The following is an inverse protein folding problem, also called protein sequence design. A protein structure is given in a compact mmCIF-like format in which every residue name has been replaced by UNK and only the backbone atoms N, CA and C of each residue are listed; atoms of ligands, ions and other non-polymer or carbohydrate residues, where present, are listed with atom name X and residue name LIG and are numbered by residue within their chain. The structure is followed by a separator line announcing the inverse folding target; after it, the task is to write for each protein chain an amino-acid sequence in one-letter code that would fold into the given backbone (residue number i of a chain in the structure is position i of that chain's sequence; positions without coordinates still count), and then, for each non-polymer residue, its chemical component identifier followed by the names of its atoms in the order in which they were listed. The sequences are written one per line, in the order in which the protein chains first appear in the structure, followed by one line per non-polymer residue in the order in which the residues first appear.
data_IF_772490219524
#
_entry.id   IF_772490219524
#
_cell.length_a   1.000
_cell.length_b   1.000
_cell.length_c   1.000
_cell.angle_alpha   90.00
_cell.angle_beta   90.00
_cell.angle_gamma   90.00
#
_symmetry.space_group_name_H-M   'P 1'
#
loop_
_entity.id
_entity.type
_entity.pdbx_description
1 polymer ?
#
# COMPACT_ATOMS: atom_id res chain seq x y z
N UNK A 1 -21.78 17.04 14.09
CA UNK A 1 -20.81 17.97 14.07
C UNK A 1 -20.53 19.73 13.41
N UNK A 2 -20.93 19.54 12.07
CA UNK A 2 -20.88 20.74 11.24
C UNK A 2 -19.86 21.14 10.30
N UNK A 3 -19.95 21.66 9.13
CA UNK A 3 -18.61 22.14 7.97
C UNK A 3 -17.80 22.98 8.97
N UNK A 4 -17.64 23.29 10.18
CA UNK A 4 -16.62 24.01 10.59
C UNK A 4 -15.78 23.31 11.63
N UNK A 5 -16.04 21.91 11.63
CA UNK A 5 -15.50 21.33 12.83
C UNK A 5 -14.71 19.93 12.24
N UNK A 6 -15.36 19.92 10.86
CA UNK A 6 -14.87 18.56 9.88
C UNK A 6 -14.05 18.90 8.88
N UNK A 7 -12.83 18.13 8.23
CA UNK A 7 -12.54 18.45 7.16
C UNK A 7 -11.60 17.33 7.15
N UNK A 8 -11.37 17.49 5.23
CA UNK A 8 -10.61 16.34 4.73
C UNK A 8 -9.01 16.43 5.41
N UNK A 9 -8.47 15.63 4.96
CA UNK A 9 -6.71 16.01 5.36
C UNK A 9 -5.88 15.75 3.98
N UNK A 10 -5.20 16.87 4.06
CA UNK A 10 -4.38 17.27 2.92
C UNK A 10 -2.92 16.30 3.25
N UNK A 11 -2.58 16.03 1.73
CA UNK A 11 -1.51 14.87 1.71
C UNK A 11 -0.48 15.41 1.09
N UNK A 12 0.89 15.29 1.07
CA UNK A 12 2.04 15.79 0.09
C UNK A 12 2.32 15.11 -0.60
N UNK A 13 2.06 15.18 -1.72
CA UNK A 13 2.98 13.79 -2.86
C UNK A 13 4.48 14.46 -2.87
N UNK A 14 5.98 13.39 -2.94
CA UNK A 14 6.95 13.90 -3.13
C UNK A 14 7.21 13.50 -4.55
N UNK A 15 7.96 14.07 -5.09
CA UNK A 15 9.19 13.90 -6.24
C UNK A 15 9.90 12.60 -5.83
N UNK A 16 9.84 11.13 -6.23
CA UNK A 16 10.33 9.74 -6.20
C UNK A 16 11.23 9.81 -7.00
N UNK A 17 12.40 8.83 -6.91
CA UNK A 17 13.64 8.33 -7.67
C UNK A 17 13.42 8.32 -9.21
N UNK A 18 12.28 7.29 -10.11
CA UNK A 18 12.00 8.03 -10.80
C UNK A 18 11.29 8.92 -11.72
N UNK A 19 11.01 9.57 -10.95
CA UNK A 19 9.90 10.95 -11.56
C UNK A 19 11.26 12.12 -11.84
N UNK A 20 11.82 11.79 -10.09
CA UNK A 20 12.88 12.83 -10.15
C UNK A 20 14.02 12.68 -11.56
N UNK A 21 14.18 11.52 -12.14
CA UNK A 21 15.14 10.86 -13.32
C UNK A 21 14.34 11.43 -14.84
N UNK A 22 13.18 11.64 -14.92
CA UNK A 22 12.22 11.72 -15.74
C UNK A 22 12.02 13.39 -15.75
N UNK A 23 11.91 13.87 -14.91
CA UNK A 23 11.45 15.40 -14.52
C UNK A 23 13.35 16.00 -14.93
N UNK A 24 13.96 15.66 -14.48
CA UNK A 24 15.05 16.32 -14.63
C UNK A 24 15.62 15.56 -16.00
N UNK A 25 14.96 14.77 -17.06
CA UNK A 25 15.90 14.14 -17.88
C UNK A 25 15.02 15.28 -19.36
N UNK A 26 14.00 15.39 -18.74
CA UNK A 26 13.36 15.84 -19.44
C UNK A 26 13.57 17.48 -19.72
N UNK A 27 13.71 18.10 -18.57
CA UNK A 27 14.52 19.71 -18.37
C UNK A 27 15.74 19.67 -19.59
N UNK A 28 16.73 18.84 -19.12
CA UNK A 28 17.85 18.91 -20.03
C UNK A 28 18.03 18.64 -21.59
N UNK A 29 16.79 17.50 -22.40
CA UNK A 29 17.12 17.13 -23.19
C UNK A 29 15.54 16.88 -23.96
N UNK A 30 14.73 17.55 -23.11
CA UNK A 30 13.52 17.64 -23.78
C UNK A 30 12.72 16.08 -23.92
N UNK A 31 12.24 16.02 -25.22
CA UNK A 31 11.65 14.30 -26.04
C UNK A 31 12.46 13.39 -25.65
N UNK A 32 13.66 13.90 -26.46
CA UNK A 32 14.66 12.79 -26.35
C UNK A 32 15.03 12.34 -25.02
N UNK A 33 14.89 12.88 -23.95
CA UNK A 33 15.54 12.98 -22.72
C UNK A 33 14.54 11.68 -21.92
N UNK A 34 13.40 11.54 -22.98
CA UNK A 34 12.48 10.23 -21.89
C UNK A 34 13.32 8.57 -22.25
N UNK A 35 13.99 8.98 -23.35
CA UNK A 35 14.19 7.45 -23.44
C UNK A 35 15.60 7.30 -22.70
N UNK A 36 16.28 8.40 -22.49
CA UNK A 36 17.24 7.92 -21.67
C UNK A 36 17.04 7.68 -20.39
N UNK A 37 15.91 8.61 -20.08
CA UNK A 37 15.50 8.67 -18.74
C UNK A 37 14.77 6.95 -18.43
N UNK A 38 13.94 6.14 -19.46
CA UNK A 38 13.39 4.94 -19.12
C UNK A 38 15.03 3.80 -19.23
N UNK A 39 15.52 4.26 -19.90
CA UNK A 39 17.08 3.44 -19.61
C UNK A 39 17.64 3.28 -18.54
N UNK A 40 17.56 4.59 -17.86
CA UNK A 40 18.49 4.86 -16.13
C UNK A 40 17.32 4.04 -15.54
N UNK A 41 16.09 4.54 -15.62
CA UNK A 41 15.26 3.76 -14.55
C UNK A 41 14.82 2.16 -15.02
N UNK A 42 15.18 1.76 -15.85
CA UNK A 42 15.41 0.10 -16.19
C UNK A 42 16.79 -0.52 -15.44
N UNK A 43 17.43 0.13 -15.31
CA UNK A 43 19.15 0.19 -14.78
C UNK A 43 18.82 0.09 -12.90
N UNK A 44 17.37 0.47 -12.35
CA UNK A 44 17.91 0.52 -11.00
C UNK A 44 17.10 -0.91 -10.60
N UNK A 45 18.25 -0.88 -9.69
CA UNK A 45 17.68 -1.89 -8.69
C UNK A 45 16.00 -2.53 -8.29
N UNK A 46 15.29 -3.52 -8.50
CA UNK A 46 13.96 -3.46 -8.22
C UNK A 46 13.61 -3.02 -6.86
N UNK A 47 12.15 -2.53 -6.77
CA UNK A 47 11.52 -1.90 -5.34
C UNK A 47 11.30 -2.82 -4.02
N UNK A 48 11.74 -2.35 -3.33
CA UNK A 48 11.71 -3.46 -1.74
C UNK A 48 10.64 -2.64 -1.10
N UNK A 49 9.39 -3.32 -0.93
CA UNK A 49 8.67 -2.97 -0.21
C UNK A 49 7.80 -1.40 -1.04
N UNK A 50 7.62 -1.91 -2.22
CA UNK A 50 7.26 -0.43 -2.81
C UNK A 50 7.95 0.66 -3.19
N UNK A 51 9.41 0.76 -2.79
CA UNK A 51 10.03 1.77 -2.39
C UNK A 51 11.29 1.72 -3.48
N UNK A 52 12.15 2.29 -4.70
CA UNK A 52 12.70 2.31 -4.79
C UNK A 52 14.11 3.07 -4.49
N UNK A 53 15.17 2.35 -4.60
CA UNK A 53 16.24 2.72 -4.09
C UNK A 53 16.45 4.44 -4.27
N UNK A 54 17.08 5.38 -2.67
CA UNK A 54 17.25 6.45 -3.23
C UNK A 54 17.99 7.23 -3.75
N UNK A 55 18.20 8.43 -4.67
CA UNK A 55 19.45 7.95 -5.60
C UNK A 55 20.50 8.37 -4.84
N UNK A 56 20.51 9.28 -3.24
CA UNK A 56 21.62 9.12 -2.86
C UNK A 56 22.50 7.79 -2.56
N UNK A 57 21.47 6.70 -1.96
CA UNK A 57 21.84 5.13 -2.17
C UNK A 57 22.29 4.73 -2.83
N UNK A 58 22.59 5.61 -4.52
CA UNK A 58 23.09 4.66 -5.64
C UNK A 58 24.26 4.79 -5.68
N UNK A 59 25.25 6.19 -5.09
CA UNK A 59 26.52 6.72 -4.96
C UNK A 59 27.05 6.75 -3.32
N UNK A 60 26.08 6.68 -2.78
CA UNK A 60 26.45 5.98 -1.23
C UNK A 60 27.03 4.77 -0.69
N UNK A 61 28.65 4.91 -0.37
CA UNK A 61 28.99 3.29 0.09
C UNK A 61 28.18 2.98 1.13
N UNK A 62 28.11 3.34 2.00
CA UNK A 62 27.40 3.37 3.46
C UNK A 62 26.10 2.84 3.47
N UNK A 63 25.32 2.58 2.09
CA UNK A 63 23.78 2.89 1.83
C UNK A 63 23.91 1.25 1.53
N UNK A 64 22.59 0.89 2.67
CA UNK A 64 22.36 -0.70 2.56
C UNK A 64 22.39 -1.25 0.98
N UNK A 65 21.56 -0.78 0.73
CA UNK A 65 21.48 -1.19 -0.91
C UNK A 65 22.37 -1.01 -1.98
N UNK A 66 23.81 -0.37 -1.45
CA UNK A 66 24.71 0.14 -2.74
C UNK A 66 25.16 -0.75 -4.03
N UNK A 67 25.27 -2.13 -3.37
CA UNK A 67 25.95 -2.98 -4.12
C UNK A 67 24.85 -3.47 -4.85
N UNK A 68 23.51 -3.23 -4.99
CA UNK A 68 22.80 -3.34 -5.79
C UNK A 68 22.78 -2.54 -7.02
N UNK A 69 23.10 -1.42 -6.98
CA UNK A 69 22.72 -0.27 -7.63
C UNK A 69 24.14 -0.19 -8.88
N UNK A 70 25.01 -1.25 -8.74
CA UNK A 70 26.32 -0.99 -9.42
C UNK A 70 25.85 -0.60 -11.11
N UNK A 71 25.46 -1.26 -12.14
CA UNK A 71 24.61 -0.64 -13.40
C UNK A 71 24.90 0.37 -13.14
N UNK A 72 23.57 0.96 -12.47
CA UNK A 72 23.21 2.84 -13.06
C UNK A 72 24.05 3.26 -12.17
N UNK A 73 25.47 3.27 -11.00
CA UNK A 73 26.88 4.11 -10.93
C UNK A 73 27.62 4.34 -12.06
N UNK A 74 27.88 3.02 -12.66
CA UNK A 74 28.43 2.78 -14.01
C UNK A 74 28.39 3.52 -14.91
N UNK A 75 26.54 3.98 -15.24
CA UNK A 75 26.06 4.66 -15.98
C UNK A 75 26.23 5.95 -15.93
N UNK A 76 25.95 6.16 -14.64
CA UNK A 76 26.71 7.67 -14.39
C UNK A 76 28.06 8.08 -14.60
N UNK A 77 29.21 7.47 -13.94
CA UNK A 77 30.38 7.40 -14.14
C UNK A 77 30.74 7.25 -15.69
N UNK A 78 30.21 6.68 -16.54
CA UNK A 78 30.65 6.40 -18.08
C UNK A 78 30.20 7.72 -19.04
N UNK A 79 29.27 8.31 -18.40
CA UNK A 79 28.12 8.59 -19.67
C UNK A 79 27.94 10.13 -18.77
N UNK A 80 28.36 11.48 -19.37
CA UNK A 80 27.89 12.95 -19.26
C UNK A 80 26.84 13.29 -19.19
N UNK A 81 26.17 12.84 -20.15
CA UNK A 81 24.77 12.91 -19.97
C UNK A 81 24.09 12.40 -19.23
N UNK A 82 24.04 11.08 -19.05
CA UNK A 82 23.80 10.68 -17.40
C UNK A 82 24.07 10.92 -16.31
N UNK A 83 25.20 11.73 -16.06
CA UNK A 83 25.78 12.12 -14.94
C UNK A 83 24.80 13.92 -14.78
N UNK A 84 24.74 14.36 -15.73
CA UNK A 84 23.80 15.99 -15.64
C UNK A 84 22.37 15.45 -14.97
N UNK A 85 21.58 14.57 -15.46
CA UNK A 85 20.48 13.99 -15.19
C UNK A 85 20.31 13.42 -14.01
N UNK A 86 20.85 12.63 -13.36
CA UNK A 86 21.60 12.33 -11.87
C UNK A 86 21.73 13.00 -11.31
N UNK A 87 22.64 14.19 -11.33
CA UNK A 87 22.76 15.00 -10.41
C UNK A 87 21.63 16.14 -10.20
N UNK A 88 20.99 16.40 -10.98
CA UNK A 88 19.56 17.43 -10.82
C UNK A 88 18.46 16.43 -10.29
N UNK A 89 18.55 15.37 -10.73
CA UNK A 89 17.59 14.53 -10.35
C UNK A 89 17.41 14.32 -8.75
N UNK A 90 18.94 14.21 -8.19
CA UNK A 90 19.27 14.20 -6.36
C UNK A 90 18.88 15.61 -5.73
N UNK A 91 18.69 16.75 -6.51
CA UNK A 91 18.30 18.01 -5.86
C UNK A 91 16.55 17.67 -6.04
N UNK A 92 16.03 17.15 -6.85
CA UNK A 92 14.50 17.08 -6.80
C UNK A 92 14.04 15.83 -6.01
N UNK A 93 14.46 14.88 -6.17
CA UNK A 93 14.43 13.84 -5.22
C UNK A 93 13.78 13.97 -4.08
N UNK A 94 12.52 13.68 -3.30
CA UNK A 94 11.98 14.61 -1.73
C UNK A 94 11.52 15.61 -1.96
N UNK A 95 11.55 16.65 -2.67
CA UNK A 95 11.01 17.48 -3.12
C UNK A 95 8.88 17.69 -2.63
N UNK A 96 8.43 18.48 -2.56
CA UNK A 96 6.81 18.71 -2.89
C UNK A 96 6.48 18.78 -3.83
N UNK A 97 5.60 17.98 -4.48
CA UNK A 97 5.18 18.20 -5.87
C UNK A 97 3.87 18.67 -6.11
N UNK A 98 2.89 18.09 -5.33
CA UNK A 98 1.76 18.37 -4.98
C UNK A 98 0.96 18.02 -3.85
N UNK A 99 0.00 18.71 -3.56
CA UNK A 99 -1.04 18.75 -2.73
C UNK A 99 -1.95 17.39 -3.47
N UNK A 100 -2.89 16.64 -2.58
CA UNK A 100 -3.23 15.96 -2.61
C UNK A 100 -4.56 15.53 -1.63
N UNK A 101 -5.38 14.92 -1.57
CA UNK A 101 -6.71 14.64 -0.04
C UNK A 101 -6.55 13.02 -0.17
N UNK A 102 -6.22 12.78 1.54
CA UNK A 102 -6.35 12.11 1.57
C UNK A 102 -7.90 10.85 1.32
N UNK A 103 -7.41 9.11 1.02
CA UNK A 103 -8.52 8.91 0.40
C UNK A 103 -10.10 8.62 0.95
N UNK A 104 -9.96 8.25 2.60
CA UNK A 104 -10.84 8.30 4.01
C UNK A 104 -10.89 8.95 4.88
N UNK A 105 -9.44 9.75 5.35
CA UNK A 105 -9.66 10.32 6.50
C UNK A 105 -10.18 11.47 6.70
N UNK A 106 -10.49 11.79 7.75
CA UNK A 106 -10.95 13.10 8.03
C UNK A 106 -10.73 13.96 9.74
N UNK A 107 -10.36 15.38 9.60
CA UNK A 107 -9.95 15.37 10.86
C UNK A 107 -11.22 16.24 11.53
N UNK A 108 -11.20 15.73 13.24
CA UNK A 108 -12.92 16.16 13.80
C UNK A 108 -12.29 17.06 14.96
N UNK A 109 -12.75 17.72 15.45
CA UNK A 109 -12.95 18.46 16.38
C UNK A 109 -13.81 18.89 16.87
N UNK A 110 -13.60 19.16 18.18
CA UNK A 110 -14.97 19.97 19.22
C UNK A 110 -15.55 21.54 18.95
N UNK A 111 -14.27 21.99 18.47
CA UNK A 111 -14.16 23.18 18.05
C UNK A 111 -13.98 23.87 16.40
N UNK A 112 -14.29 24.87 16.17
CA UNK A 112 -13.76 25.34 14.73
C UNK A 112 -12.20 24.93 14.62
N UNK A 113 -11.99 24.46 13.81
CA UNK A 113 -10.51 23.68 12.72
C UNK A 113 -10.31 24.85 12.40
N UNK A 114 -11.09 25.89 12.17
CA UNK A 114 -9.93 27.58 11.25
C UNK A 114 -9.60 28.13 12.53
N UNK A 115 -9.90 27.82 13.70
CA UNK A 115 -8.90 28.43 14.99
C UNK A 115 -7.61 28.05 15.43
N UNK A 116 -7.49 27.04 15.16
CA UNK A 116 -6.28 26.33 14.90
C UNK A 116 -5.82 25.56 14.18
N UNK A 117 -5.54 25.66 12.88
CA UNK A 117 -5.37 24.88 11.65
C UNK A 117 -5.49 26.00 10.65
N UNK A 118 -4.49 26.11 9.43
CA UNK A 118 -5.40 26.44 8.43
C UNK A 118 -6.58 25.89 7.58
N UNK A 119 -6.62 26.29 6.46
CA UNK A 119 -7.96 25.62 6.05
C UNK A 119 -7.57 25.92 4.12
N UNK A 120 -8.11 24.73 3.17
CA UNK A 120 -7.92 25.37 2.29
C UNK A 120 -9.30 24.48 1.71
N UNK A 121 -10.03 25.86 1.01
CA UNK A 121 -11.33 25.10 0.28
C UNK A 121 -10.88 24.98 -1.26
N UNK A 122 -11.27 23.77 -1.53
CA UNK A 122 -11.23 23.00 -3.08
C UNK A 122 -11.94 23.56 -3.47
N UNK A 123 -11.74 24.33 -5.02
CA UNK A 123 -12.67 25.05 -5.69
C UNK A 123 -13.16 24.16 -6.48
N UNK A 124 -12.83 22.85 -6.49
CA UNK A 124 -13.80 21.61 -7.60
C UNK A 124 -14.88 21.21 -7.33
N UNK A 125 -15.37 21.57 -5.84
CA UNK A 125 -16.22 20.93 -4.64
C UNK A 125 -16.51 21.64 -3.76
N UNK A 126 -16.07 22.90 -3.66
CA UNK A 126 -16.11 23.40 -2.31
C UNK A 126 -15.82 22.94 -0.64
N UNK A 127 -15.41 21.35 -0.59
CA UNK A 127 -14.52 20.88 0.45
C UNK A 127 -13.55 21.61 0.87
N UNK A 128 -14.06 21.43 2.55
CA UNK A 128 -12.35 22.01 3.57
C UNK A 128 -11.31 20.93 3.21
N UNK A 129 -10.31 21.15 3.24
CA UNK A 129 -9.55 20.58 3.76
C UNK A 129 -8.46 21.27 4.76
N UNK A 130 -7.68 20.61 5.43
CA UNK A 130 -6.94 21.10 6.33
C UNK A 130 -5.05 21.33 4.98
N UNK A 131 -4.88 22.38 6.00
CA UNK A 131 -3.52 23.05 5.47
C UNK A 131 -2.47 22.38 5.99
N UNK A 132 -2.42 21.89 6.73
CA UNK A 132 -1.63 20.71 7.19
C UNK A 132 -1.49 19.41 7.03
N UNK A 133 -0.66 18.30 6.97
CA UNK A 133 -0.73 16.96 7.31
C UNK A 133 -1.38 16.13 7.88
N UNK A 134 -1.36 15.13 8.39
CA UNK A 134 -2.06 14.43 9.58
C UNK A 134 -0.84 14.54 10.82
N UNK A 135 0.35 14.59 10.45
CA UNK A 135 1.23 14.31 11.62
C UNK A 135 1.79 15.60 12.36
N UNK A 136 1.44 16.84 11.18
CA UNK A 136 1.46 18.18 12.05
C UNK A 136 0.22 18.46 12.81
N UNK A 137 -1.34 18.14 12.45
CA UNK A 137 -2.54 17.98 12.94
C UNK A 137 -3.36 17.13 14.35
N UNK A 138 -2.17 15.71 14.06
CA UNK A 138 -1.73 15.72 15.46
C UNK A 138 -1.25 15.78 16.74
N UNK A 139 -0.21 16.66 16.22
CA UNK A 139 0.81 17.40 17.23
C UNK A 139 0.02 18.30 17.95
N UNK A 140 -0.94 18.37 17.49
CA UNK A 140 -1.66 19.33 18.51
C UNK A 140 -3.07 19.21 19.20
N UNK A 141 -3.07 17.82 19.10
CA UNK A 141 -4.14 16.89 19.65
C UNK A 141 -5.56 16.78 18.84
N UNK A 142 -5.56 17.19 17.55
CA UNK A 142 -6.53 16.92 16.29
C UNK A 142 -6.90 15.04 16.25
N UNK A 143 -8.13 14.96 16.62
CA UNK A 143 -8.60 13.29 16.02
C UNK A 143 -8.68 13.09 14.69
N UNK A 144 -8.23 12.45 13.91
CA UNK A 144 -8.06 11.37 12.92
C UNK A 144 -9.01 10.28 12.68
N UNK A 145 -10.27 10.59 11.41
CA UNK A 145 -11.05 9.27 11.74
C UNK A 145 -10.70 8.72 10.20
N UNK A 146 -10.69 7.40 10.01
CA UNK A 146 -10.52 6.82 8.67
C UNK A 146 -12.01 6.61 8.56
N UNK A 147 -12.67 6.66 7.46
CA UNK A 147 -14.19 6.51 6.95
C UNK A 147 -13.92 5.52 5.87
N UNK A 148 -13.62 4.31 5.93
CA UNK A 148 -12.69 3.30 4.27
C UNK A 148 -14.33 2.35 4.01
N UNK A 149 -14.72 2.59 2.77
CA UNK A 149 -16.10 1.78 2.29
C UNK A 149 -15.38 0.68 1.89
N UNK A 150 -16.37 -0.55 1.79
CA UNK A 150 -15.51 -1.63 0.64
C UNK A 150 -17.01 -1.78 -0.13
N UNK A 151 -16.57 -1.70 -0.87
CA UNK A 151 -17.79 -2.25 -2.12
C UNK A 151 -18.03 -3.67 -2.26
N UNK A 152 -17.41 -4.46 -1.99
CA UNK A 152 -17.65 -5.62 -1.60
C UNK A 152 -18.86 -6.26 -0.53
N UNK A 153 -19.03 -5.53 0.62
CA UNK A 153 -19.88 -5.82 1.58
C UNK A 153 -21.18 -5.37 0.64
N UNK A 154 -21.50 -4.11 -0.33
CA UNK A 154 -22.59 -3.78 -1.11
C UNK A 154 -22.94 -5.33 -1.99
N UNK A 155 -21.67 -5.70 -2.40
CA UNK A 155 -22.17 -6.87 -3.33
C UNK A 155 -22.76 -8.12 -2.72
N UNK A 156 -22.66 -7.72 -1.46
CA UNK A 156 -22.59 -9.33 -0.57
C UNK A 156 -23.95 -8.81 0.09
N UNK A 157 -24.32 -7.82 0.07
CA UNK A 157 -25.76 -7.13 0.55
C UNK A 157 -26.71 -7.32 -0.68
N UNK A 158 -26.70 -6.83 -1.83
CA UNK A 158 -27.39 -7.16 -3.08
C UNK A 158 -27.77 -8.58 -3.25
N UNK A 159 -26.55 -9.81 -2.99
CA UNK A 159 -26.64 -10.52 -3.15
C UNK A 159 -27.52 -11.67 -2.50
N UNK A 160 -27.99 -11.14 -1.01
CA UNK A 160 -28.68 -11.42 0.04
C UNK A 160 -30.29 -11.55 -0.34
N UNK A 161 -30.19 -9.79 -0.60
CA UNK A 161 -31.44 -9.28 -1.27
C UNK A 161 -31.88 -10.31 -2.37
N UNK A 162 -31.44 -10.50 -3.45
CA UNK A 162 -31.41 -11.27 -4.75
C UNK A 162 -31.90 -12.89 -4.59
N UNK A 163 -31.21 -13.24 -3.15
CA UNK A 163 -32.03 -14.84 -3.09
C UNK A 163 -33.12 -14.28 -2.36
N UNK A 164 -33.45 -13.64 -1.28
CA UNK A 164 -34.96 -13.40 -0.75
C UNK A 164 -35.69 -12.88 -1.25
N UNK A 165 -35.93 -12.60 -2.77
CA UNK A 165 -36.50 -11.62 -3.80
C UNK A 165 -36.78 -12.92 -4.62
N UNK A 166 -35.84 -14.00 -4.94
CA UNK A 166 -35.79 -15.04 -5.99
C UNK A 166 -36.09 -16.45 -5.74
N UNK A 167 -36.08 -16.45 -4.01
CA UNK A 167 -36.01 -18.00 -3.31
C UNK A 167 -36.67 -18.05 -2.18
N UNK A 168 -36.83 -16.94 -1.54
CA UNK A 168 -37.38 -16.77 -0.83
C UNK A 168 -36.92 -17.01 0.51
N UNK A 169 -35.65 -17.44 0.74
CA UNK A 169 -34.48 -18.01 1.51
C UNK A 169 -33.73 -16.24 2.24
N UNK A 170 -34.23 -16.40 3.25
CA UNK A 170 -33.48 -15.66 4.28
C UNK A 170 -32.39 -16.30 4.76
N UNK A 171 -30.83 -15.42 5.09
CA UNK A 171 -29.79 -15.39 5.09
C UNK A 171 -29.23 -14.35 5.86
N UNK A 172 -28.94 -15.10 7.09
CA UNK A 172 -28.15 -14.16 7.90
C UNK A 172 -26.60 -14.70 8.84
N UNK A 173 -25.52 -13.15 7.97
CA UNK A 173 -24.29 -13.53 8.15
C UNK A 173 -24.00 -13.84 9.33
N UNK A 174 -24.78 -13.21 10.00
CA UNK A 174 -24.40 -12.93 11.69
C UNK A 174 -24.26 -14.32 12.14
N UNK A 175 -25.26 -15.59 11.29
CA UNK A 175 -25.32 -17.06 12.09
C UNK A 175 -24.40 -17.61 11.72
N UNK A 176 -23.46 -17.16 11.05
CA UNK A 176 -22.11 -18.04 10.15
C UNK A 176 -21.20 -17.67 11.15
N UNK A 177 -21.18 -18.73 11.55
CA UNK A 177 -19.54 -19.38 12.67
C UNK A 177 -18.89 -19.88 12.08
N UNK A 178 -16.95 -19.84 12.06
CA UNK A 178 -16.45 -20.07 11.63
C UNK A 178 -16.11 -21.74 11.93
N UNK A 179 -16.36 -22.43 12.99
CA UNK A 179 -16.24 -23.55 13.71
C UNK A 179 -17.62 -24.38 12.85
N UNK A 180 -18.63 -23.85 12.30
CA UNK A 180 -19.57 -24.61 11.73
C UNK A 180 -19.09 -25.71 10.95
N UNK A 181 -19.30 -26.93 10.94
CA UNK A 181 -18.86 -28.24 10.42
C UNK A 181 -19.44 -27.94 8.78
N UNK A 182 -20.77 -27.18 8.36
CA UNK A 182 -20.92 -26.99 6.98
C UNK A 182 -19.63 -25.81 6.24
N UNK A 183 -18.89 -25.02 7.30
CA UNK A 183 -17.84 -23.93 6.89
C UNK A 183 -16.29 -24.84 6.51
N UNK A 184 -16.27 -25.88 6.76
CA UNK A 184 -14.77 -26.78 6.46
C UNK A 184 -14.69 -26.98 4.82
N UNK A 185 -16.03 -27.15 4.52
CA UNK A 185 -15.70 -27.08 3.05
C UNK A 185 -14.94 -25.44 2.29
N UNK A 186 -15.13 -24.65 2.91
CA UNK A 186 -14.42 -23.40 2.42
C UNK A 186 -13.21 -23.37 2.64
N UNK A 187 -12.54 -24.01 3.90
CA UNK A 187 -10.94 -24.37 3.94
C UNK A 187 -10.34 -25.12 2.85
N UNK A 188 -11.23 -26.20 2.33
CA UNK A 188 -11.05 -26.97 1.12
C UNK A 188 -10.69 -26.11 -0.01
N UNK A 189 -11.80 -25.63 -0.11
CA UNK A 189 -11.64 -24.70 -1.68
C UNK A 189 -10.19 -23.45 -1.81
N UNK A 190 -9.97 -23.49 0.40
CA UNK A 190 -9.42 -22.16 -0.03
C UNK A 190 -7.71 -23.32 -0.24
N UNK A 191 -7.77 -24.05 0.28
CA UNK A 191 -6.27 -25.09 0.37
C UNK A 191 -6.19 -25.68 -0.85
N UNK A 192 -7.27 -25.84 -1.96
CA UNK A 192 -6.63 -25.91 -3.20
C UNK A 192 -6.15 -24.78 -4.16
N UNK A 193 -6.52 -23.39 -3.06
CA UNK A 193 -6.41 -21.90 -4.41
C UNK A 193 -7.70 -21.93 -5.04
N UNK A 194 -8.73 -22.74 -4.98
CA UNK A 194 -9.85 -22.37 -5.99
C UNK A 194 -10.50 -20.82 -5.86
N UNK A 195 -9.75 -19.73 -5.17
CA UNK A 195 -10.46 -18.55 -4.77
C UNK A 195 -10.17 -17.35 -5.90
N UNK A 196 -10.48 -17.53 -7.20
CA UNK A 196 -10.83 -16.66 -8.12
C UNK A 196 -12.37 -15.73 -7.59
N UNK A 197 -12.34 -14.90 -7.40
CA UNK A 197 -13.16 -13.84 -7.22
C UNK A 197 -13.98 -13.85 -5.35
N UNK A 198 -13.22 -14.71 -4.78
CA UNK A 198 -12.73 -14.32 -3.36
C UNK A 198 -12.06 -13.67 -2.70
N UNK A 199 -12.57 -12.25 -2.20
CA UNK A 199 -11.93 -10.81 -2.44
C UNK A 199 -10.66 -10.80 -1.02
N UNK A 200 -9.37 -10.37 -1.79
CA UNK A 200 -8.09 -10.42 -1.08
C UNK A 200 -7.65 -11.69 -1.08
N UNK A 201 -8.06 -12.81 -1.81
CA UNK A 201 -7.59 -13.87 -1.38
C UNK A 201 -7.49 -14.66 -3.08
N UNK A 202 -7.67 -13.87 -4.14
CA UNK A 202 -7.86 -14.28 -5.58
C UNK A 202 -6.51 -13.92 -5.94
N UNK A 203 -5.10 -13.62 -5.63
CA UNK A 203 -4.05 -13.28 -6.10
C UNK A 203 -3.38 -14.70 -6.37
N UNK A 204 -3.19 -14.80 -7.63
CA UNK A 204 -2.03 -15.66 -7.73
C UNK A 204 -1.14 -16.55 -6.71
N UNK A 205 0.06 -15.10 -5.77
CA UNK A 205 0.66 -15.38 -4.87
C UNK A 205 0.53 -15.67 -3.69
N UNK A 206 -1.44 -15.33 -3.35
CA UNK A 206 -2.09 -15.65 -2.11
C UNK A 206 -2.65 -16.97 -2.45
N UNK A 207 -2.89 -17.54 -3.62
CA UNK A 207 -3.30 -18.78 -4.17
C UNK A 207 -2.04 -19.72 -3.43
N UNK A 208 -0.83 -19.41 -4.37
CA UNK A 208 0.12 -20.39 -3.56
C UNK A 208 0.53 -20.69 -2.44
N UNK A 209 0.42 -18.95 -1.38
CA UNK A 209 0.42 -18.82 0.16
C UNK A 209 -0.64 -20.11 0.16
N UNK A 210 -2.18 -20.24 0.44
CA UNK A 210 -2.96 -20.96 0.79
C UNK A 210 -3.16 -22.07 0.25
N UNK A 211 -2.31 -22.57 -0.66
CA UNK A 211 -1.94 -23.82 -1.31
C UNK A 211 -1.07 -24.91 -0.21
N UNK A 212 0.56 -23.96 -0.01
CA UNK A 212 1.37 -24.45 1.12
C UNK A 212 0.80 -24.20 2.36
N UNK A 213 0.16 -23.44 2.55
CA UNK A 213 -0.69 -23.55 4.30
C UNK A 213 -1.51 -24.45 4.50
N UNK A 214 -2.55 -24.70 3.50
CA UNK A 214 -3.46 -25.37 3.83
C UNK A 214 -4.86 -24.88 5.29
N UNK A 215 -5.05 -23.92 4.86
CA UNK A 215 -6.07 -24.01 6.41
C UNK A 215 -6.71 -25.05 6.54
N UNK A 216 -7.31 -24.81 7.87
CA UNK A 216 -7.95 -26.06 8.80
C UNK A 216 -9.15 -25.01 9.30
N UNK A 217 -8.51 -23.87 9.75
CA UNK A 217 -9.56 -22.82 10.19
C UNK A 217 -9.20 -21.38 10.10
N UNK A 218 -10.38 -20.63 11.12
CA UNK A 218 -10.22 -18.94 10.66
C UNK A 218 -9.46 -18.30 11.13
N UNK A 219 -8.37 -18.99 12.22
CA UNK A 219 -7.18 -18.22 12.10
C UNK A 219 -6.04 -18.39 11.03
N UNK A 220 -6.19 -19.23 10.18
CA UNK A 220 -5.22 -19.67 9.05
C UNK A 220 -5.56 -18.58 7.73
N UNK A 221 -6.93 -17.96 7.97
CA UNK A 221 -7.37 -17.18 7.17
C UNK A 221 -6.65 -15.50 7.63
N UNK A 222 -7.02 -15.27 9.13
CA UNK A 222 -6.15 -14.41 9.82
C UNK A 222 -5.01 -14.20 8.96
N UNK A 223 -4.35 -15.40 9.42
CA UNK A 223 -2.49 -15.11 9.57
C UNK A 223 -2.41 -15.41 7.76
N UNK A 224 -3.41 -15.81 7.05
CA UNK A 224 -2.51 -15.74 5.66
C UNK A 224 -3.03 -14.05 5.16
N UNK A 225 -3.71 -13.16 6.10
CA UNK A 225 -3.96 -12.10 5.43
C UNK A 225 -2.67 -10.60 6.15
N UNK A 226 -2.26 -11.49 7.26
CA UNK A 226 -1.90 -10.52 8.27
C UNK A 226 -0.57 -10.49 7.34
N UNK A 227 -0.04 -11.95 6.87
CA UNK A 227 1.35 -12.56 6.78
C UNK A 227 1.36 -11.78 5.01
N UNK A 228 0.85 -11.89 4.31
CA UNK A 228 1.17 -12.12 2.93
C UNK A 228 0.65 -9.87 2.42
N UNK A 229 1.66 -9.33 3.45
CA UNK A 229 2.20 -8.07 3.06
C UNK A 229 3.82 -7.91 2.82
N UNK A 230 4.17 -6.42 2.19
CA UNK A 230 5.12 -6.89 1.91
C UNK A 230 6.39 -6.46 2.55
N UNK A 231 6.24 -6.42 4.34
CA UNK A 231 6.90 -6.44 5.50
C UNK A 231 7.13 -7.50 6.06
N UNK A 232 6.06 -8.52 6.19
CA UNK A 232 6.46 -10.10 6.45
C UNK A 232 7.02 -10.92 5.18
N UNK A 233 6.31 -10.34 4.52
CA UNK A 233 6.49 -11.04 3.05
C UNK A 233 8.00 -11.05 2.74
N UNK A 234 8.93 -9.66 3.03
CA UNK A 234 10.52 -9.43 2.78
C UNK A 234 11.54 -10.44 3.96
N UNK A 235 11.12 -11.02 4.67
CA UNK A 235 11.40 -11.72 5.67
C UNK A 235 11.01 -13.03 5.92
N UNK A 236 10.07 -13.58 4.50
CA UNK A 236 9.74 -14.99 4.53
C UNK A 236 8.65 -15.41 5.70
N UNK A 237 8.01 -14.42 6.30
CA UNK A 237 7.53 -15.18 7.62
C UNK A 237 6.14 -15.85 7.30
N UNK A 238 5.37 -15.57 5.81
CA UNK A 238 4.33 -15.87 4.94
C UNK A 238 4.48 -17.18 4.85
N UNK A 239 5.37 -17.71 4.57
CA UNK A 239 6.04 -19.35 4.25
C UNK A 239 6.71 -19.61 5.43
N UNK A 240 7.16 -18.99 6.47
CA UNK A 240 7.66 -20.12 7.55
C UNK A 240 6.25 -20.31 8.29
N UNK A 241 5.14 -19.70 8.42
CA UNK A 241 4.21 -19.82 9.43
C UNK A 241 3.73 -21.13 7.72
N UNK A 242 3.54 -21.10 7.47
CA UNK A 242 2.99 -22.40 6.57
C UNK A 242 3.89 -22.98 6.38
N UNK A 243 4.91 -23.43 6.78
CA UNK A 243 5.38 -24.50 6.86
C UNK A 243 5.81 -25.01 8.34
N UNK A 244 5.73 -23.86 9.17
CA UNK A 244 5.59 -24.69 10.85
C UNK A 244 4.19 -25.04 11.06
N UNK A 245 3.07 -24.78 10.45
CA UNK A 245 1.72 -25.12 10.69
C UNK A 245 1.79 -26.80 9.76
N UNK A 246 2.03 -26.37 9.00
CA UNK A 246 2.30 -28.33 8.42
C UNK A 246 3.57 -29.47 8.96
N UNK A 247 4.00 -28.68 9.25
CA UNK A 247 5.09 -29.69 10.63
C UNK A 247 6.80 -30.19 9.32
N UNK A 248 6.63 -29.02 8.55
CA UNK A 248 7.71 -28.89 7.57
C UNK A 248 8.96 -27.63 8.25
N UNK A 249 8.56 -27.33 9.28
CA UNK A 249 9.68 -26.33 10.10
C UNK A 249 9.55 -26.57 11.39
N UNK A 250 10.13 -27.16 12.30
CA UNK A 250 10.21 -26.79 13.51
C UNK A 250 9.61 -25.24 14.23
N UNK A 251 8.72 -25.33 15.13
CA UNK A 251 8.12 -24.26 15.53
C UNK A 251 9.05 -23.37 17.18
N UNK A 252 9.80 -22.55 16.51
CA UNK A 252 10.33 -21.82 17.43
C UNK A 252 10.08 -21.07 18.52
N UNK A 253 9.48 -20.79 19.30
CA UNK A 253 8.68 -19.57 19.96
C UNK A 253 9.53 -18.39 20.34
N UNK A 254 8.95 -17.03 19.92
CA UNK A 254 9.52 -15.68 19.94
C UNK A 254 10.06 -15.53 20.66
N UNK A 255 9.50 -16.05 22.24
CA UNK A 255 10.03 -15.60 23.41
C UNK A 255 9.96 -16.79 24.09
N UNK A 256 10.99 -17.14 25.23
CA UNK A 256 10.86 -17.91 26.42
C UNK A 256 9.72 -18.25 27.33
#
# INVERSE_FOLDING_TARGET
WGEDKVAQVITFGTVKTKQAIKDSAKVHFGQPGFQMADRINGALPPAIMAKDIPLKGITDPDHERYSEAAEVRQMVESDPDVKKIYDTARGLEGVVRQAGVHACAVIMASVRLMDHIPMWKRPADGAYITGWDYPACEAIGLLKMDFLGLRNLTVIGDAIENIKRNRGEEIHLEQLHADDPKVSKVYDLLSRGDTLGVFQLDSGGMQELLKRMKPTGFKDIVASLALYRPGPMGVNAHWDYADRKNGRKEITPIHP
#
